data_IF_602588131471
#
_entry.id   IF_602588131471
#
_cell.length_a   1.000
_cell.length_b   1.000
_cell.length_c   1.000
_cell.angle_alpha   90.00
_cell.angle_beta   90.00
_cell.angle_gamma   90.00
#
_symmetry.space_group_name_H-M   'P 1'
#
loop_
_entity.id
_entity.type
_entity.pdbx_description
1 polymer ?
#
# COMPACT_ATOMS: atom_id res chain seq x y z
N UNK A 1 -16.75 -7.58 -7.72
CA UNK A 1 -16.51 -6.31 -7.16
C UNK A 1 -16.04 -6.39 -5.07
N UNK A 2 -14.71 -6.57 -4.97
CA UNK A 2 -14.56 -6.98 -3.36
C UNK A 2 -13.99 -6.11 -2.40
N UNK A 3 -14.73 -5.85 -1.01
CA UNK A 3 -14.10 -4.80 -0.74
C UNK A 3 -13.58 -5.27 0.18
N UNK A 4 -12.34 -4.76 0.40
CA UNK A 4 -11.15 -5.22 1.66
C UNK A 4 -11.08 -3.84 2.35
N UNK A 5 -10.09 -4.30 3.85
CA UNK A 5 -9.44 -3.69 4.69
C UNK A 5 -8.20 -3.08 4.13
N UNK A 6 -7.85 -1.95 4.59
CA UNK A 6 -5.92 -1.80 5.12
C UNK A 6 -6.04 -1.16 5.63
N UNK A 7 -5.12 -1.18 6.65
CA UNK A 7 -4.92 0.14 7.56
C UNK A 7 -3.59 0.90 6.94
N UNK A 8 -4.11 2.12 7.25
CA UNK A 8 -3.32 3.00 7.31
C UNK A 8 -2.94 4.06 8.78
N UNK A 9 -1.99 4.51 9.21
CA UNK A 9 -1.52 5.92 10.33
C UNK A 9 -1.86 7.05 9.87
N UNK A 10 -1.85 7.61 10.71
CA UNK A 10 -2.67 9.75 10.53
C UNK A 10 -2.03 10.08 9.18
N UNK A 11 -0.51 10.41 9.38
CA UNK A 11 0.33 10.58 8.31
C UNK A 11 0.01 10.15 6.83
N UNK A 12 -0.17 8.84 6.63
CA UNK A 12 -0.34 8.54 5.43
C UNK A 12 -2.02 8.67 5.41
N UNK A 13 -2.73 8.42 5.99
CA UNK A 13 -4.17 9.20 5.34
C UNK A 13 -4.21 10.94 4.92
N UNK A 14 -3.11 11.52 5.45
CA UNK A 14 -3.44 12.80 5.27
C UNK A 14 -2.59 12.93 3.43
N UNK A 15 -1.42 12.05 3.78
CA UNK A 15 -1.12 12.11 2.26
C UNK A 15 -1.92 11.81 1.24
N UNK A 16 -2.78 10.55 1.56
CA UNK A 16 -3.48 9.87 0.52
C UNK A 16 -4.57 11.04 0.14
N UNK A 17 -5.30 12.18 1.72
CA UNK A 17 -6.58 12.69 1.00
C UNK A 17 -5.52 14.03 0.71
N UNK A 18 -4.59 14.22 0.45
CA UNK A 18 -3.60 15.26 -0.69
C UNK A 18 -3.65 15.22 -1.97
N UNK A 19 -3.99 13.78 -2.20
CA UNK A 19 -3.65 12.90 -3.62
C UNK A 19 -1.99 12.61 -3.70
N UNK A 20 -0.60 12.49 -2.90
CA UNK A 20 0.25 12.69 -2.89
C UNK A 20 0.59 11.60 -3.16
N UNK A 21 -0.05 10.52 -2.48
CA UNK A 21 0.53 8.87 -2.23
C UNK A 21 -0.83 8.12 -2.79
N UNK A 22 -0.42 7.54 -4.04
CA UNK A 22 -1.31 6.55 -5.09
C UNK A 22 -0.74 5.04 -5.02
N UNK A 23 0.23 4.86 -4.47
CA UNK A 23 1.13 3.38 -4.16
C UNK A 23 1.12 2.77 -3.11
N UNK A 24 1.08 1.69 -2.22
CA UNK A 24 1.51 1.44 -0.96
C UNK A 24 2.28 0.22 -1.44
N UNK A 25 3.33 0.05 -0.67
CA UNK A 25 4.21 -1.35 -0.31
C UNK A 25 3.81 -1.72 0.74
N UNK A 26 3.88 -3.22 0.63
CA UNK A 26 4.00 -4.15 1.85
C UNK A 26 3.90 -5.43 1.92
N UNK A 27 4.63 -5.96 2.85
CA UNK A 27 5.51 -7.12 2.93
C UNK A 27 4.82 -8.62 2.27
N UNK A 28 5.37 -9.19 1.02
CA UNK A 28 4.86 -10.79 1.14
C UNK A 28 5.04 -11.34 2.11
N UNK A 29 4.44 -12.58 2.91
CA UNK A 29 4.53 -13.37 3.87
C UNK A 29 3.30 -15.05 3.31
N UNK A 30 3.87 -15.41 3.39
CA UNK A 30 5.53 -15.97 3.40
C UNK A 30 6.60 -15.34 2.57
N UNK A 31 7.89 -15.02 2.42
CA UNK A 31 8.76 -14.71 1.29
C UNK A 31 8.91 -15.61 0.78
N UNK A 32 8.67 -15.96 -0.72
CA UNK A 32 9.04 -17.32 -1.46
C UNK A 32 10.78 -17.64 -1.28
N UNK A 33 11.10 -18.92 -1.22
CA UNK A 33 12.20 -19.23 -1.23
C UNK A 33 13.12 -18.79 -1.99
N UNK A 34 14.46 -18.55 -2.12
CA UNK A 34 14.91 -18.78 -3.27
C UNK A 34 14.26 -17.94 -4.40
N UNK A 35 13.53 -17.51 -4.70
CA UNK A 35 12.66 -16.53 -5.60
C UNK A 35 13.28 -15.20 -5.85
N UNK A 36 13.87 -15.49 -7.65
CA UNK A 36 14.74 -14.48 -7.86
C UNK A 36 13.81 -13.59 -9.04
N UNK A 37 13.15 -13.78 -10.00
CA UNK A 37 12.07 -13.47 -10.76
C UNK A 37 10.27 -13.40 -10.89
N UNK A 38 9.56 -12.93 -10.84
CA UNK A 38 8.31 -13.22 -11.59
C UNK A 38 8.11 -13.66 -12.83
N UNK A 39 7.51 -14.79 -12.81
CA UNK A 39 7.59 -15.46 -14.22
C UNK A 39 5.91 -15.18 -15.13
N UNK A 40 4.76 -14.87 -14.44
CA UNK A 40 3.84 -14.89 -14.53
C UNK A 40 2.95 -14.38 -13.69
N UNK A 41 2.06 -13.57 -14.48
CA UNK A 41 0.62 -13.43 -13.50
C UNK A 41 -0.72 -13.78 -14.05
N UNK A 42 -1.23 -14.54 -13.29
CA UNK A 42 -2.73 -15.21 -13.40
C UNK A 42 -3.78 -14.08 -12.85
N UNK A 43 -4.55 -13.37 -13.61
CA UNK A 43 -5.58 -12.80 -13.59
C UNK A 43 -6.92 -12.94 -13.18
N UNK A 44 -7.25 -14.28 -13.18
CA UNK A 44 -8.04 -15.34 -12.96
C UNK A 44 -8.19 -15.43 -11.49
N UNK A 45 -6.94 -16.62 -11.51
CA UNK A 45 -6.80 -16.50 -10.08
C UNK A 45 -6.10 -15.67 -9.13
N UNK A 46 -5.98 -14.66 -9.38
CA UNK A 46 -5.09 -13.15 -8.56
C UNK A 46 -3.95 -13.71 -7.73
N UNK A 47 -2.89 -14.25 -8.48
CA UNK A 47 -2.11 -15.05 -8.27
C UNK A 47 -0.45 -14.77 -9.32
N UNK A 48 0.70 -14.81 -8.66
CA UNK A 48 1.75 -14.51 -8.85
C UNK A 48 2.94 -15.69 -9.24
N UNK A 49 3.01 -16.35 -10.55
CA UNK A 49 4.14 -17.37 -10.26
C UNK A 49 5.59 -16.44 -10.29
N UNK A 50 6.37 -17.01 -9.08
CA UNK A 50 7.77 -16.71 -9.03
C UNK A 50 8.59 -17.51 -9.62
N UNK A 51 9.60 -17.86 -9.90
CA UNK A 51 10.38 -18.27 -10.31
C UNK A 51 11.91 -18.33 -9.39
N UNK A 52 11.84 -20.06 -8.81
CA UNK A 52 12.62 -19.82 -7.48
C UNK A 52 14.01 -20.61 -7.96
N UNK A 53 15.28 -20.90 -7.19
CA UNK A 53 16.17 -21.78 -8.06
C UNK A 53 17.41 -21.86 -6.42
N UNK A 54 17.83 -22.94 -6.55
CA UNK A 54 18.96 -22.93 -5.40
C UNK A 54 20.16 -22.65 -6.30
N UNK A 55 20.66 -21.44 -6.02
CA UNK A 55 22.01 -20.88 -6.20
C UNK A 55 22.83 -21.48 -6.41
N UNK A 56 22.81 -23.06 -7.01
CA UNK A 56 24.03 -24.02 -6.70
C UNK A 56 25.48 -23.70 -7.56
N UNK A 57 26.89 -23.50 -6.73
CA UNK A 57 27.77 -23.21 -7.61
C UNK A 57 28.13 -24.76 -8.87
N UNK A 58 28.15 -24.30 -9.91
CA UNK A 58 28.18 -25.46 -10.87
C UNK A 58 27.00 -25.31 -12.22
N UNK A 59 26.20 -24.42 -12.28
CA UNK A 59 25.21 -24.12 -13.16
C UNK A 59 24.07 -25.41 -13.62
N UNK A 60 23.58 -26.03 -13.08
CA UNK A 60 22.38 -26.79 -12.86
C UNK A 60 21.58 -26.40 -11.80
N UNK A 61 20.69 -25.13 -12.14
CA UNK A 61 19.65 -24.81 -11.66
C UNK A 61 18.66 -25.90 -11.74
N UNK A 62 18.09 -25.79 -10.80
CA UNK A 62 16.45 -26.28 -10.65
C UNK A 62 15.78 -25.39 -10.03
N UNK A 63 15.22 -25.09 -11.26
CA UNK A 63 13.81 -23.66 -11.19
C UNK A 63 12.79 -24.79 -10.73
N UNK A 64 12.16 -24.03 -9.97
CA UNK A 64 10.79 -24.26 -9.77
C UNK A 64 9.69 -23.07 -9.80
N UNK A 65 8.28 -23.20 -9.57
CA UNK A 65 7.93 -21.70 -9.59
C UNK A 65 6.72 -22.47 -8.19
N UNK A 66 6.76 -21.05 -7.49
CA UNK A 66 6.54 -20.85 -6.43
C UNK A 66 5.01 -20.03 -6.63
N UNK A 67 3.93 -20.34 -6.22
CA UNK A 67 2.36 -19.40 -6.88
C UNK A 67 2.39 -18.35 -5.51
N UNK A 68 2.04 -17.44 -5.38
CA UNK A 68 1.78 -16.45 -4.04
C UNK A 68 0.46 -15.49 -4.90
N UNK A 69 -0.27 -15.85 -3.91
CA UNK A 69 -1.43 -14.99 -3.79
C UNK A 69 -1.97 -13.29 -3.60
N UNK A 70 -2.54 -12.74 -4.56
CA UNK A 70 -2.44 -11.59 -3.80
C UNK A 70 -3.18 -11.02 -3.08
N UNK A 71 -3.29 -10.14 -2.43
CA UNK A 71 -3.63 -9.48 -1.24
C UNK A 71 -5.23 -9.06 -1.79
N UNK A 72 -4.88 -8.36 -2.92
CA UNK A 72 -6.20 -7.26 -3.23
C UNK A 72 -5.82 -7.49 -5.21
N UNK A 73 -6.90 -7.25 -6.01
CA UNK A 73 -6.33 -6.91 -7.07
C UNK A 73 -6.63 -6.00 -8.11
N UNK A 74 -7.06 -5.46 -9.26
CA UNK A 74 -7.12 -4.44 -9.84
C UNK A 74 -8.85 -4.77 -9.55
N UNK A 75 -9.41 -3.32 -9.60
CA UNK A 75 -10.64 -3.07 -9.55
C UNK A 75 -11.63 -3.69 -8.22
N UNK A 76 -10.67 -3.73 -7.46
CA UNK A 76 -11.39 -4.45 -5.91
C UNK A 76 -10.74 -3.10 -4.77
N UNK A 77 -12.10 -2.74 -4.38
CA UNK A 77 -12.10 -1.91 -2.54
C UNK A 77 -11.69 -1.69 -1.74
N UNK A 78 -10.65 -0.81 -1.51
CA UNK A 78 -10.08 -0.84 -0.20
C UNK A 78 -10.73 -0.01 0.70
N UNK A 79 -11.60 -0.04 1.68
CA UNK A 79 -11.64 1.08 2.85
C UNK A 79 -10.86 0.83 3.67
N UNK A 80 -10.32 2.10 3.94
CA UNK A 80 -8.96 2.76 4.90
C UNK A 80 -9.53 2.54 6.70
N UNK A 81 -8.83 2.30 7.06
CA UNK A 81 -8.77 2.32 8.41
C UNK A 81 -7.64 3.23 8.97
N UNK A 82 -8.24 3.95 10.14
CA UNK A 82 -7.28 4.63 10.72
C UNK A 82 -7.55 5.19 12.10
N UNK A 83 -6.85 6.04 12.59
CA UNK A 83 -7.16 6.05 14.17
C UNK A 83 -8.39 7.35 14.09
N UNK A 84 -9.48 6.48 15.16
CA UNK A 84 -10.62 7.13 15.19
C UNK A 84 -11.26 7.29 16.50
N UNK A 85 -12.61 8.36 16.63
CA UNK A 85 -13.08 8.53 17.72
C UNK A 85 -14.52 8.33 17.89
N UNK A 86 -15.27 8.38 18.41
CA UNK A 86 -17.28 8.66 18.25
C UNK A 86 -16.96 10.60 18.35
N UNK A 87 -17.75 10.91 17.95
CA UNK A 87 -18.32 12.09 17.75
C UNK A 87 -18.59 12.59 19.47
N UNK A 88 -17.79 13.12 20.18
CA UNK A 88 -18.78 13.70 21.49
C UNK A 88 -19.74 14.39 21.65
N UNK A 89 -19.71 15.34 20.24
CA UNK A 89 -20.77 16.21 20.39
C UNK A 89 -22.31 16.26 19.30
N UNK A 90 -22.37 15.02 19.16
CA UNK A 90 -23.30 14.49 18.00
C UNK A 90 -22.89 13.24 16.91
N UNK A 91 -23.81 12.63 16.47
CA UNK A 91 -23.75 11.51 15.54
C UNK A 91 -22.56 11.34 14.72
N UNK A 92 -21.88 10.45 14.49
CA UNK A 92 -20.67 10.01 13.64
C UNK A 92 -19.22 9.58 14.34
N UNK A 93 -18.49 10.14 13.68
CA UNK A 93 -16.99 9.63 14.10
C UNK A 93 -16.02 10.85 13.56
N UNK A 94 -15.02 11.01 14.43
CA UNK A 94 -14.02 12.54 14.20
C UNK A 94 -13.06 11.17 14.34
N UNK A 95 -11.84 12.26 13.30
CA UNK A 95 -10.61 11.80 12.82
C UNK A 95 -9.05 12.63 13.66
N UNK A 96 -8.10 12.36 13.95
CA UNK A 96 -7.13 12.85 14.13
C UNK A 96 -6.61 14.11 12.70
N UNK A 97 -6.54 13.66 11.42
CA UNK A 97 -6.64 14.85 10.59
C UNK A 97 -7.49 15.92 10.90
N UNK A 98 -8.39 15.64 11.07
CA UNK A 98 -9.38 17.01 11.19
C UNK A 98 -9.50 17.80 12.29
N UNK A 99 -9.24 17.25 13.26
CA UNK A 99 -9.39 17.60 14.79
C UNK A 99 -8.04 17.21 15.64
N UNK A 100 -6.75 17.59 15.21
CA UNK A 100 -5.56 17.54 16.00
C UNK A 100 -5.76 18.08 17.31
N UNK A 101 -5.09 16.98 18.44
CA UNK A 101 -4.90 17.91 19.90
C UNK A 101 -5.97 17.95 20.62
N UNK A 102 -7.09 17.37 20.43
CA UNK A 102 -8.14 17.96 21.03
C UNK A 102 -8.70 17.25 22.66
N UNK A 103 -7.79 16.37 22.53
CA UNK A 103 -7.92 15.75 24.29
C UNK A 103 -8.68 14.51 24.30
N UNK A 104 -8.99 14.46 23.01
CA UNK A 104 -10.49 12.75 22.79
C UNK A 104 -9.23 11.92 22.91
N UNK A 105 -10.12 10.91 23.64
CA UNK A 105 -9.82 9.47 23.60
C UNK A 105 -9.50 8.90 22.34
N UNK A 106 -8.73 8.52 21.30
CA UNK A 106 -8.32 8.25 20.50
C UNK A 106 -8.52 6.51 20.03
N UNK A 107 -9.24 5.70 19.18
CA UNK A 107 -8.76 4.46 19.13
C UNK A 107 -8.04 3.50 18.14
N UNK A 108 -7.33 3.11 18.30
CA UNK A 108 -6.71 2.25 17.03
C UNK A 108 -7.48 1.81 15.82
N UNK A 109 -6.72 2.26 14.68
CA UNK A 109 -6.84 1.64 13.15
C UNK A 109 -7.86 0.30 13.46
N UNK A 110 -7.20 -0.89 14.01
CA UNK A 110 -7.81 -2.42 14.19
C UNK A 110 -8.89 -2.82 14.69
N UNK A 111 -9.48 -1.31 15.44
CA UNK A 111 -10.69 -1.62 15.64
C UNK A 111 -11.73 -0.47 15.28
N UNK A 112 -11.20 0.11 14.35
CA UNK A 112 -12.49 0.83 13.30
C UNK A 112 -13.17 0.17 12.77
N UNK A 113 -14.77 0.04 12.54
CA UNK A 113 -15.80 -0.31 12.11
C UNK A 113 -15.90 0.04 10.99
N UNK A 114 -16.36 -0.57 9.52
CA UNK A 114 -16.42 -0.33 8.58
C UNK A 114 -17.29 0.96 7.98
N UNK A 115 -17.97 1.12 9.27
CA UNK A 115 -19.73 2.41 9.23
C UNK A 115 -18.67 3.57 9.47
N UNK A 116 -17.64 3.44 10.35
CA UNK A 116 -17.06 4.44 10.33
C UNK A 116 -16.02 4.76 9.04
N UNK A 117 -15.90 3.94 8.25
CA UNK A 117 -14.87 4.10 7.11
C UNK A 117 -15.22 5.57 6.22
N UNK A 118 -13.83 6.59 6.03
CA UNK A 118 -14.47 7.94 5.15
C UNK A 118 -13.50 7.74 4.10
N UNK A 119 -12.53 7.21 4.07
CA UNK A 119 -11.87 7.16 2.70
C UNK A 119 -11.63 5.74 2.08
N UNK A 120 -11.79 5.42 0.46
CA UNK A 120 -12.12 4.52 0.09
C UNK A 120 -11.40 4.54 -1.33
N UNK A 121 -10.61 3.54 -1.70
CA UNK A 121 -9.51 3.03 -2.35
C UNK A 121 -10.11 2.37 -3.76
N UNK A 122 -9.85 2.88 -4.51
CA UNK A 122 -9.88 1.60 -6.27
C UNK A 122 -8.40 1.29 -6.31
N UNK A 123 -8.08 -0.11 -6.21
CA UNK A 123 -7.42 -0.23 -6.83
C UNK A 123 -6.79 -0.63 -8.64
N UNK A 124 -6.08 0.36 -8.97
CA UNK A 124 -5.40 0.35 -10.21
C UNK A 124 -4.24 -0.46 -10.60
N UNK A 125 -3.77 -1.41 -10.11
CA UNK A 125 -3.04 -2.53 -10.09
C UNK A 125 -2.39 -2.87 -9.15
N UNK A 126 -1.77 -4.57 -8.70
CA UNK A 126 -0.90 -5.16 -8.52
C UNK A 126 -0.27 -5.52 -9.10
N UNK A 127 1.40 -5.26 -8.68
CA UNK A 127 2.61 -6.35 -8.68
C UNK A 127 3.52 -6.99 -7.38
N UNK A 128 4.67 -7.50 -7.95
CA UNK A 128 5.55 -8.18 -6.86
C UNK A 128 6.96 -7.86 -7.23
N UNK A 129 7.69 -6.87 -6.66
CA UNK A 129 9.10 -6.38 -6.88
C UNK A 129 9.82 -6.86 -5.73
N UNK A 130 10.88 -6.12 -5.46
CA UNK A 130 11.81 -6.44 -4.76
C UNK A 130 11.96 -5.04 -4.06
N UNK A 131 11.83 -4.72 -3.16
CA UNK A 131 11.22 -3.42 -1.66
C UNK A 131 12.76 -2.40 -2.40
N UNK A 132 14.05 -2.87 -2.70
CA UNK A 132 14.91 -2.34 -2.87
C UNK A 132 14.71 -1.68 -5.15
N UNK A 133 14.06 -2.45 -5.35
CA UNK A 133 13.50 -1.64 -6.98
C UNK A 133 13.13 -0.49 -7.18
N UNK A 134 12.34 0.30 -6.00
CA UNK A 134 11.67 1.31 -6.11
C UNK A 134 12.56 2.54 -6.48
N UNK A 135 12.18 3.31 -7.79
CA UNK A 135 12.62 4.25 -7.78
C UNK A 135 12.13 5.64 -7.16
N UNK A 136 12.97 6.70 -7.48
CA UNK A 136 12.34 7.85 -7.27
C UNK A 136 11.15 8.39 -6.67
N UNK A 137 10.80 8.58 -8.33
CA UNK A 137 9.30 8.30 -8.40
C UNK A 137 8.35 7.54 -7.70
N UNK A 138 8.72 5.96 -7.51
CA UNK A 138 7.89 5.47 -6.83
C UNK A 138 7.72 5.85 -5.08
N UNK A 139 9.16 6.21 -4.97
CA UNK A 139 9.03 7.22 -3.78
C UNK A 139 8.03 8.00 -3.36
N UNK A 140 7.96 9.55 -4.24
CA UNK A 140 7.03 10.07 -4.33
C UNK A 140 5.89 10.05 -4.44
N UNK A 141 5.09 8.55 -5.00
CA UNK A 141 3.90 8.12 -5.25
C UNK A 141 3.69 7.14 -3.84
N UNK A 142 5.04 7.03 -2.80
CA UNK A 142 4.26 6.86 -1.45
C UNK A 142 3.84 7.50 -0.49
N UNK A 143 3.81 8.55 -1.11
CA UNK A 143 3.66 10.26 -0.27
C UNK A 143 4.86 10.66 0.27
N UNK A 144 6.35 10.04 -0.17
CA UNK A 144 7.48 10.64 0.88
C UNK A 144 8.32 11.60 -0.10
N UNK A 145 7.34 13.00 0.35
CA UNK A 145 8.64 14.37 -0.04
C UNK A 145 9.15 14.58 1.31
N UNK A 146 10.65 15.02 1.06
CA UNK A 146 11.14 15.48 2.33
C UNK A 146 10.89 17.03 1.86
N UNK A 147 10.54 17.69 1.16
CA UNK A 147 10.15 19.06 0.26
C UNK A 147 11.50 19.65 -0.10
N UNK A 148 12.78 18.60 -0.47
CA UNK A 148 14.08 18.48 -1.52
C UNK A 148 13.64 17.78 -2.88
N UNK A 149 12.64 17.70 -3.02
CA UNK A 149 12.10 16.92 -4.50
C UNK A 149 12.35 17.69 -5.30
N UNK A 150 13.97 17.79 -5.85
CA UNK A 150 14.49 18.46 -7.27
C UNK A 150 14.83 17.20 -7.74
N UNK A 151 14.58 16.66 -8.96
CA UNK A 151 14.47 15.74 -10.12
C UNK A 151 16.18 16.36 -10.62
N UNK A 152 16.56 17.49 -11.25
CA UNK A 152 17.62 18.09 -11.72
C UNK A 152 18.89 17.47 -10.67
N UNK A 153 18.54 17.06 -9.59
CA UNK A 153 20.03 16.95 -8.54
C UNK A 153 20.54 15.41 -9.17
N UNK A 154 19.32 14.52 -9.76
CA UNK A 154 19.91 13.07 -10.66
C UNK A 154 20.20 12.57 -9.37
N UNK A 155 20.73 11.55 -9.41
CA UNK A 155 21.44 10.46 -8.47
C UNK A 155 21.54 10.65 -7.21
N UNK A 156 22.10 11.79 -6.52
CA UNK A 156 22.32 12.42 -5.46
C UNK A 156 20.59 12.78 -5.10
N UNK A 157 19.42 13.18 -5.70
CA UNK A 157 18.09 13.09 -5.65
C UNK A 157 17.57 11.59 -4.74
N UNK A 158 17.94 11.00 -5.70
CA UNK A 158 17.05 9.77 -5.57
C UNK A 158 17.96 8.78 -4.38
N UNK A 159 18.66 9.25 -4.42
CA UNK A 159 20.10 8.42 -2.76
C UNK A 159 19.20 9.20 -1.46
N UNK A 160 18.66 10.34 -1.63
CA UNK A 160 18.23 10.92 -0.52
C UNK A 160 16.92 9.87 -0.67
N UNK A 161 15.83 10.08 -0.97
CA UNK A 161 14.63 9.55 -1.14
C UNK A 161 14.65 8.15 -0.49
N UNK A 162 15.62 7.64 -1.32
CA UNK A 162 15.56 6.20 -1.32
C UNK A 162 16.34 6.13 0.55
N UNK A 163 16.95 6.77 1.15
CA UNK A 163 17.46 6.95 2.42
C UNK A 163 15.94 7.41 3.30
N UNK A 164 15.08 8.52 3.08
CA UNK A 164 13.79 8.60 4.10
C UNK A 164 12.90 7.22 3.99
N UNK A 165 12.92 6.92 2.40
CA UNK A 165 11.96 5.60 2.54
C UNK A 165 12.80 4.56 3.36
N UNK A 166 13.87 4.44 3.26
CA UNK A 166 14.10 3.00 4.11
C UNK A 166 14.22 3.22 5.96
N UNK A 167 14.52 4.36 5.98
CA UNK A 167 13.68 4.75 7.33
C UNK A 167 12.46 4.74 7.78
N UNK A 168 11.59 5.17 7.17
CA UNK A 168 10.34 4.85 7.20
C UNK A 168 10.24 3.54 7.23
N UNK A 169 10.34 3.02 6.18
CA UNK A 169 9.54 1.71 5.66
C UNK A 169 10.35 0.74 7.04
N UNK A 170 11.32 0.97 7.33
CA UNK A 170 12.48 0.06 8.99
C UNK A 170 10.99 0.49 10.01
N UNK A 171 10.69 1.99 10.38
CA UNK A 171 10.01 2.02 11.29
C UNK A 171 8.46 1.86 11.32
N UNK A 172 8.30 0.90 10.50
CA UNK A 172 7.05 0.30 10.41
C UNK A 172 7.33 -0.83 10.74
N UNK A 173 8.26 -1.52 11.23
CA UNK A 173 8.58 -2.61 11.25
C UNK A 173 8.78 -3.32 13.18
N UNK A 174 8.31 -4.53 13.60
CA UNK A 174 8.77 -4.82 14.89
C UNK A 174 10.51 -4.96 14.39
N UNK A 175 11.61 -4.52 15.41
CA UNK A 175 12.41 -5.43 15.96
C UNK A 175 13.57 -6.19 15.08
N UNK A 176 12.21 -7.45 15.56
CA UNK A 176 12.03 -8.81 15.28
C UNK A 176 11.97 -9.35 14.16
N UNK A 177 11.57 -8.01 13.37
CA UNK A 177 11.07 -8.47 11.47
C UNK A 177 11.87 -7.95 10.86
N UNK A 178 13.23 -7.22 11.06
CA UNK A 178 14.16 -6.17 10.30
C UNK A 178 14.85 -7.05 9.82
N UNK A 179 15.20 -8.42 10.47
CA UNK A 179 16.20 -9.28 9.82
C UNK A 179 15.65 -9.77 8.36
N UNK A 180 14.29 -10.14 8.37
CA UNK A 180 13.74 -10.39 7.53
C UNK A 180 13.02 -9.81 6.17
N UNK A 181 12.73 -8.58 6.60
CA UNK A 181 11.59 -7.07 6.15
C UNK A 181 12.38 -6.34 6.21
N UNK A 182 13.45 -5.65 6.71
CA UNK A 182 13.86 -4.28 6.88
C UNK A 182 14.20 -4.02 5.36
N UNK A 183 15.14 -2.78 5.47
CA UNK A 183 15.49 -2.56 3.99
C UNK A 183 16.89 -3.05 3.47
N UNK A 184 17.43 -3.38 4.28
CA UNK A 184 18.76 -4.28 4.04
C UNK A 184 18.19 -5.77 3.46
N UNK A 185 17.59 -6.05 4.26
CA UNK A 185 17.18 -7.65 3.50
C UNK A 185 16.45 -7.94 2.39
N UNK A 186 15.93 -6.40 1.51
CA UNK A 186 15.31 -6.08 0.49
C UNK A 186 14.83 -7.47 -0.23
N UNK A 187 12.84 -7.38 1.23
CA UNK A 187 12.33 -8.43 0.55
C UNK A 187 11.48 -7.88 -0.33
N UNK A 188 10.66 -9.60 -0.82
CA UNK A 188 9.63 -9.22 -2.05
C UNK A 188 8.72 -8.56 -1.67
N UNK A 189 8.12 -7.73 -2.14
CA UNK A 189 6.60 -6.63 -1.61
C UNK A 189 5.77 -6.71 -2.59
N UNK A 190 4.54 -6.34 -2.59
CA UNK A 190 3.05 -6.34 -2.82
C UNK A 190 2.94 -4.69 -3.13
N UNK A 191 3.06 -4.30 -4.19
CA UNK A 191 2.92 -2.83 -4.67
C UNK A 191 1.69 -3.11 -5.25
N UNK A 192 0.70 -2.10 -4.59
CA UNK A 192 -0.47 -1.36 -4.69
C UNK A 192 -0.92 -0.02 -5.09
N UNK A 193 -1.23 0.03 -6.68
CA UNK A 193 -1.34 1.35 -7.01
C UNK A 193 -2.87 1.60 -6.54
N UNK A 194 -3.20 2.50 -6.49
CA UNK A 194 -5.03 3.41 -6.24
C UNK A 194 -4.87 4.64 -6.49
N UNK A 195 -6.33 4.79 -6.72
CA UNK A 195 -6.95 6.09 -6.45
C UNK A 195 -8.08 6.42 -5.23
N UNK A 196 -8.05 7.06 -5.36
CA UNK A 196 -9.08 7.88 -4.29
C UNK A 196 -10.40 7.98 -4.79
N UNK A 197 -11.50 7.06 -4.41
CA UNK A 197 -12.90 7.01 -4.53
C UNK A 197 -14.30 7.57 -3.53
N UNK A 198 -15.14 8.45 -3.88
CA UNK A 198 -16.08 8.62 -2.97
C UNK A 198 -17.18 7.41 -2.51
N UNK A 199 -17.25 7.59 -1.44
CA UNK A 199 -18.34 6.18 -0.60
C UNK A 199 -19.33 6.09 -1.37
N UNK A 200 -19.61 6.55 -2.06
CA UNK A 200 -21.02 6.23 -3.03
C UNK A 200 -20.83 5.85 -3.92
N UNK A 201 -19.51 6.08 -4.85
CA UNK A 201 -18.91 5.35 -6.16
C UNK A 201 -18.66 3.86 -5.44
N UNK A 202 -18.21 3.98 -4.38
CA UNK A 202 -17.90 2.82 -3.53
C UNK A 202 -18.73 1.71 -3.02
N UNK A 203 -19.71 2.03 -2.83
CA UNK A 203 -21.08 1.71 -2.23
C UNK A 203 -21.93 0.84 -3.05
N UNK A 204 -22.03 1.37 -4.71
CA UNK A 204 -22.31 0.96 -5.98
C UNK A 204 -23.25 2.19 -5.82
N UNK A 205 -23.26 2.94 -5.23
CA UNK A 205 -24.39 4.56 -5.01
C UNK A 205 -24.28 5.19 -7.05
N UNK A 206 -23.72 4.49 -8.11
CA UNK A 206 -23.51 5.21 -9.11
C UNK A 206 -24.86 5.37 -10.21
N UNK A 207 -26.30 6.25 -9.64
CA UNK A 207 -27.02 6.37 -10.09
C UNK A 207 -27.04 6.48 -11.60
N UNK A 208 -27.74 5.84 -12.55
CA UNK A 208 -28.21 6.26 -13.66
C UNK A 208 -28.44 7.21 -14.10
N UNK A 209 -27.96 8.36 -14.15
CA UNK A 209 -28.10 10.01 -15.27
C UNK A 209 -28.56 9.56 -16.33
N UNK A 210 -29.67 8.62 -16.56
CA UNK A 210 -30.25 8.66 -17.73
C UNK A 210 -31.51 9.96 -18.15
N UNK A 211 -30.45 11.00 -18.47
CA UNK A 211 -30.93 12.10 -18.96
C UNK A 211 -31.64 11.96 -20.47
N UNK A 212 -32.69 11.31 -20.15
CA UNK A 212 -33.44 11.62 -21.66
C UNK A 212 -33.83 12.94 -22.33
N UNK A 213 -32.71 13.45 -23.63
CA UNK A 213 -33.23 14.67 -23.98
C UNK A 213 -34.12 14.51 -24.78
N UNK A 214 -35.44 14.75 -24.68
CA UNK A 214 -36.42 14.99 -25.63
C UNK A 214 -36.58 16.37 -26.05
#
# INVERSE_FOLDING_TARGET
>A
MNMKQILFNTEMVRVIMEGRKTVTRRVVKPQPKGAHTVLDCDDYEQTFDMLCGNGGEGGVFLDWAETIKAPCWAGDILWVRETWAKNPFGDGYIYPTEVPGAGQKWKPSIHMPREAARLFLRVTGVRVERLKDIDGHGILKEGIDNGKSNPAMGTRWENMQSMAFAELWNSTLKSADLPLYGWAANPWVWVTEFERISKDEALGGGGDDCTDAH
#
